data_IF_701547065090
#
_entry.id   IF_701547065090
#
_cell.length_a   1.000
_cell.length_b   1.000
_cell.length_c   1.000
_cell.angle_alpha   90.00
_cell.angle_beta   90.00
_cell.angle_gamma   90.00
#
_symmetry.space_group_name_H-M   'P 1'
#
loop_
_entity.id
_entity.type
_entity.pdbx_description
1 polymer ?
#
# COMPACT_ATOMS: atom_id res chain seq x y z
N UNK A 1 -2.57 7.52 6.75
CA UNK A 1 -2.81 6.07 6.90
C UNK A 1 -3.48 6.01 6.02
N UNK A 2 -3.37 4.71 5.58
CA UNK A 2 -4.29 4.02 4.63
C UNK A 2 -5.12 3.28 5.04
N UNK A 3 -6.02 3.11 4.82
CA UNK A 3 -7.39 2.43 4.70
C UNK A 3 -8.26 2.08 3.62
N UNK A 4 -9.42 0.93 3.64
CA UNK A 4 -10.25 1.17 2.75
C UNK A 4 -11.42 2.41 2.76
N UNK A 5 -12.45 2.13 1.54
CA UNK A 5 -13.34 3.19 1.84
C UNK A 5 -12.68 4.67 0.95
N UNK A 6 -11.06 5.32 0.90
CA UNK A 6 -10.72 6.23 0.23
C UNK A 6 -10.89 6.49 -0.81
N UNK A 7 -10.88 7.78 -0.72
CA UNK A 7 -10.58 8.93 -2.57
C UNK A 7 -9.28 8.36 -2.60
N UNK A 8 -9.88 7.75 -4.61
CA UNK A 8 -8.39 7.27 -5.27
C UNK A 8 -7.56 8.66 -5.28
N UNK A 9 -8.20 9.55 -5.32
CA UNK A 9 -7.24 10.97 -5.08
C UNK A 9 -6.10 10.97 -4.16
N UNK A 10 -6.66 10.96 -2.90
CA UNK A 10 -6.08 10.70 -1.98
C UNK A 10 -4.95 9.93 -1.30
N UNK A 11 -5.21 8.61 -2.24
CA UNK A 11 -4.48 7.25 -2.11
C UNK A 11 -3.60 7.70 -2.71
N UNK A 12 -3.25 8.15 -4.23
CA UNK A 12 -2.15 8.51 -5.23
C UNK A 12 -1.34 9.78 -4.35
N UNK A 13 -2.33 10.69 -4.11
CA UNK A 13 -1.14 11.92 -3.07
C UNK A 13 -0.70 11.36 -2.47
N UNK A 14 -0.83 10.34 -1.53
CA UNK A 14 0.04 10.03 -0.21
C UNK A 14 0.82 9.35 -0.83
N UNK A 15 0.74 8.04 -2.01
CA UNK A 15 2.02 7.61 -2.36
C UNK A 15 2.57 8.44 -2.98
N UNK A 16 2.45 9.55 -3.99
CA UNK A 16 3.21 10.14 -4.35
C UNK A 16 4.12 11.45 -3.11
N UNK A 17 3.63 11.76 -2.53
CA UNK A 17 4.76 12.41 -1.36
C UNK A 17 5.47 11.49 -0.54
N UNK A 18 5.43 10.08 -0.32
CA UNK A 18 6.06 9.13 -0.22
C UNK A 18 7.26 8.98 -1.28
N UNK A 19 7.22 8.87 -2.51
CA UNK A 19 7.89 8.51 -3.51
C UNK A 19 9.01 9.69 -3.42
N UNK A 20 8.36 11.01 -3.05
CA UNK A 20 9.60 11.97 -2.65
C UNK A 20 10.71 12.03 -1.72
N UNK A 21 10.23 11.28 -0.94
CA UNK A 21 11.15 11.20 0.30
C UNK A 21 12.49 11.15 -0.05
N UNK A 22 13.72 11.57 0.60
CA UNK A 22 15.22 11.28 0.20
C UNK A 22 15.27 9.72 0.37
N UNK A 23 16.01 9.72 -0.34
CA UNK A 23 16.59 7.86 -0.57
C UNK A 23 15.79 7.19 -0.80
N UNK A 24 14.37 6.92 -1.49
CA UNK A 24 13.70 6.84 -1.83
C UNK A 24 13.47 5.25 -3.07
N UNK A 25 14.22 5.96 -4.03
CA UNK A 25 14.76 5.22 -5.29
C UNK A 25 15.49 4.45 -4.88
N UNK A 26 16.63 4.29 -3.82
CA UNK A 26 17.37 3.56 -3.38
C UNK A 26 16.92 2.23 -2.13
N UNK A 27 16.01 2.47 -2.09
CA UNK A 27 15.09 1.65 -0.47
C UNK A 27 15.36 0.44 -1.76
N UNK A 28 14.72 -0.61 -1.39
CA UNK A 28 14.79 -2.05 -1.80
C UNK A 28 13.29 -1.88 -1.61
N UNK A 29 12.22 -3.08 -2.88
CA UNK A 29 11.15 -2.41 -3.27
C UNK A 29 10.22 -3.14 -1.65
N UNK A 30 10.87 -4.37 -1.21
CA UNK A 30 9.95 -4.86 0.50
C UNK A 30 10.14 -3.61 0.97
N UNK A 31 10.86 -2.93 1.25
CA UNK A 31 11.52 -1.39 2.25
C UNK A 31 10.36 -0.54 1.90
N UNK A 32 10.41 -0.43 0.91
CA UNK A 32 9.46 0.65 0.13
C UNK A 32 7.69 0.30 0.54
N UNK A 33 7.29 -1.39 0.19
CA UNK A 33 6.21 -1.81 0.86
C UNK A 33 6.06 -1.56 2.22
N UNK A 34 7.15 -1.57 2.83
CA UNK A 34 6.92 -1.84 4.33
C UNK A 34 6.32 -0.85 5.04
N UNK A 35 7.06 0.71 4.20
CA UNK A 35 6.94 2.12 4.71
C UNK A 35 5.43 2.09 4.71
N UNK A 36 4.93 2.05 3.49
CA UNK A 36 3.41 1.90 3.45
C UNK A 36 2.44 1.24 4.16
N UNK A 37 2.76 0.05 4.38
CA UNK A 37 2.26 -0.83 5.34
C UNK A 37 2.06 -0.41 6.54
N UNK A 38 3.35 -0.21 7.39
CA UNK A 38 3.20 0.45 8.50
C UNK A 38 2.36 1.54 8.81
N UNK A 39 2.24 2.59 8.10
CA UNK A 39 1.08 3.68 7.89
C UNK A 39 -0.22 3.32 7.64
N UNK A 40 -0.42 2.13 7.08
CA UNK A 40 -1.95 1.97 7.44
C UNK A 40 -2.68 0.98 8.02
N UNK A 41 -3.76 0.61 7.82
CA UNK A 41 -5.12 -0.11 8.91
C UNK A 41 -4.30 -0.95 9.42
N UNK A 42 -4.72 -1.84 10.44
CA UNK A 42 -4.65 -3.55 10.96
C UNK A 42 -4.94 -4.40 9.43
N UNK A 43 -6.10 -4.05 9.16
CA UNK A 43 -6.65 -4.85 7.46
C UNK A 43 -5.65 -4.79 7.16
N UNK A 44 -5.23 -4.13 6.31
CA UNK A 44 -4.05 -4.14 5.16
C UNK A 44 -2.89 -4.52 5.59
N UNK A 45 -2.38 -4.83 6.96
CA UNK A 45 -1.37 -5.34 7.36
C UNK A 45 -1.45 -6.51 7.54
N UNK A 46 -2.44 -7.12 8.05
CA UNK A 46 -2.91 -8.73 7.85
C UNK A 46 -2.94 -8.92 6.20
N UNK A 47 -3.78 -8.31 5.42
CA UNK A 47 -3.42 -9.02 4.23
C UNK A 47 -2.06 -8.95 3.56
N UNK A 48 -1.26 -7.91 4.02
CA UNK A 48 0.24 -7.79 3.25
C UNK A 48 0.93 -8.63 4.33
N UNK A 49 0.49 -9.44 5.28
CA UNK A 49 1.19 -10.29 6.05
C UNK A 49 0.92 -11.82 5.85
N UNK A 50 -0.20 -12.05 5.19
CA UNK A 50 -0.77 -13.15 4.50
C UNK A 50 -0.60 -13.48 2.83
N UNK A 51 -0.83 -12.14 2.27
CA UNK A 51 0.28 -11.77 0.83
C UNK A 51 2.10 -12.43 0.98
N UNK A 52 2.70 -12.51 1.89
CA UNK A 52 3.60 -12.24 2.40
C UNK A 52 4.12 -13.64 2.40
N UNK A 53 3.84 -14.57 3.52
CA UNK A 53 3.48 -15.76 3.64
C UNK A 53 3.17 -16.95 2.54
N UNK A 54 2.27 -16.44 1.62
CA UNK A 54 2.06 -16.94 0.89
C UNK A 54 2.49 -16.88 -0.56
N UNK A 55 3.77 -15.93 -0.48
CA UNK A 55 4.75 -15.43 -1.68
C UNK A 55 3.75 -14.54 -2.76
N UNK A 56 2.90 -13.89 -2.63
CA UNK A 56 2.23 -13.36 -3.52
C UNK A 56 2.29 -12.06 -3.30
N UNK A 57 3.44 -11.40 -2.90
CA UNK A 57 3.56 -9.75 -2.89
C UNK A 57 3.84 -9.49 -3.90
N UNK A 58 3.73 -8.41 -4.50
CA UNK A 58 4.15 -7.52 -5.76
C UNK A 58 5.31 -7.19 -5.87
N UNK A 59 5.95 -7.72 -7.13
CA UNK A 59 7.39 -7.68 -7.88
C UNK A 59 8.02 -6.35 -8.04
N UNK A 60 6.96 -5.66 -8.29
CA UNK A 60 7.71 -4.64 -8.66
C UNK A 60 6.83 -3.29 -7.77
N UNK A 61 6.89 -2.12 -7.61
CA UNK A 61 6.56 -0.89 -7.15
C UNK A 61 5.42 -0.05 -7.90
N UNK A 62 5.09 -0.52 -9.26
CA UNK A 62 3.43 -0.17 -9.99
C UNK A 62 2.71 -1.04 -9.21
N UNK A 63 2.96 -2.47 -9.48
CA UNK A 63 1.82 -3.48 -8.62
C UNK A 63 1.25 -3.31 -7.62
N UNK A 64 2.14 -3.08 -6.28
CA UNK A 64 2.20 -2.55 -5.25
C UNK A 64 1.25 -1.64 -5.50
N UNK A 65 1.48 -0.41 -5.88
CA UNK A 65 0.78 0.79 -5.70
C UNK A 65 -0.29 0.34 -6.06
N UNK A 66 -0.79 -0.18 -7.37
CA UNK A 66 -2.29 -0.74 -7.81
C UNK A 66 -3.03 -1.36 -6.83
N UNK A 67 -2.02 -2.25 -6.74
CA UNK A 67 -2.69 -3.06 -5.02
C UNK A 67 -3.12 -2.13 -4.55
N UNK A 68 -2.37 -1.03 -3.37
CA UNK A 68 -2.93 -0.35 -2.63
C UNK A 68 -3.72 0.60 -3.08
N UNK A 69 -3.94 0.86 -3.84
CA UNK A 69 -5.11 1.86 -4.63
C UNK A 69 -6.57 0.96 -5.09
N UNK A 70 -6.59 0.00 -5.33
CA UNK A 70 -7.85 -1.10 -5.21
C UNK A 70 -8.19 -1.37 -3.78
N UNK A 71 -7.49 -2.20 -3.25
CA UNK A 71 -7.69 -2.49 -1.90
C UNK A 71 -8.22 -1.12 -1.03
N UNK A 72 -7.95 0.32 -1.05
CA UNK A 72 -8.06 1.13 -0.46
C UNK A 72 -9.27 2.18 -1.00
N UNK A 73 -9.49 1.83 -1.93
CA UNK A 73 -10.54 2.40 -2.89
C UNK A 73 -11.93 1.74 -3.09
N UNK A 74 -11.86 0.31 -2.60
CA UNK A 74 -12.70 -0.52 -2.06
C UNK A 74 -13.77 -0.15 -1.29
N UNK A 75 -14.93 0.10 -1.49
CA UNK A 75 -16.04 0.82 -0.64
C UNK A 75 -16.27 -0.99 0.24
N UNK A 76 -16.31 -0.26 1.86
CA UNK A 76 -16.49 -1.27 3.33
C UNK A 76 -18.21 -1.18 2.96
N UNK A 77 -18.77 -2.22 2.05
CA UNK A 77 -20.48 -2.68 2.42
C UNK A 77 -20.36 -2.95 3.89
N UNK A 78 -20.91 -2.30 3.98
CA UNK A 78 -21.79 -2.30 5.30
C UNK A 78 -22.84 -3.34 5.33
N UNK A 79 -23.17 -4.43 6.19
CA UNK A 79 -24.33 -5.21 5.84
C UNK A 79 -25.21 -4.34 6.95
#
# INVERSE_FOLDING_TARGET
>A
MFKRGMELRTIKRMLFIMEGEDGFEQRSLRSKMTEVIKNSSREIQDNFYDSGIENKLARDWDSFKKHIEEFCSEKVLLP
#
